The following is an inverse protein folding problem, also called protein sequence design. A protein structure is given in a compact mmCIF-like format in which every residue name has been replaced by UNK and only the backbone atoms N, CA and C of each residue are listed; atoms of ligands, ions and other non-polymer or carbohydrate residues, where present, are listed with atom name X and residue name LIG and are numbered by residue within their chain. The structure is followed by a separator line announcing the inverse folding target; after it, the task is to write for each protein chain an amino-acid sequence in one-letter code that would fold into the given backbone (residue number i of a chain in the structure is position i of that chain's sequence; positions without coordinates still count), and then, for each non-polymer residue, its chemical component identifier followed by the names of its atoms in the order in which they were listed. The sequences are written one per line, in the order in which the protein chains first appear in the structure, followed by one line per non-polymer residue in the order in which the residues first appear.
data_IF_938881260214
#
_entry.id   IF_938881260214
#
_cell.length_a   1.000
_cell.length_b   1.000
_cell.length_c   1.000
_cell.angle_alpha   90.00
_cell.angle_beta   90.00
_cell.angle_gamma   90.00
#
_symmetry.space_group_name_H-M   'P 1'
#
loop_
_entity.id
_entity.type
_entity.pdbx_description
1 polymer ?
#
# COMPACT_ATOMS: atom_id res chain seq x y z
N UNK A 1 24.02 -25.99 -6.09
CA UNK A 1 23.64 -24.97 -6.89
C UNK A 1 21.63 -24.90 -6.35
N UNK A 2 20.98 -24.20 -5.97
CA UNK A 2 19.65 -23.87 -5.27
C UNK A 2 19.01 -23.98 -6.83
N UNK A 3 18.22 -24.93 -7.02
CA UNK A 3 17.70 -24.67 -8.33
C UNK A 3 16.57 -23.90 -7.67
N UNK A 4 16.09 -22.48 -8.20
CA UNK A 4 15.34 -21.57 -7.92
C UNK A 4 14.30 -22.32 -9.27
N UNK A 5 13.12 -23.48 -8.82
CA UNK A 5 12.28 -23.75 -9.76
C UNK A 5 11.28 -22.37 -9.89
N UNK A 6 10.67 -21.94 -11.05
CA UNK A 6 9.87 -21.02 -11.88
C UNK A 6 8.81 -20.77 -10.56
N UNK A 7 9.17 -19.83 -9.86
CA UNK A 7 7.73 -19.22 -9.42
C UNK A 7 6.72 -19.04 -10.30
N UNK A 8 5.64 -19.16 -9.60
CA UNK A 8 4.18 -19.78 -10.53
C UNK A 8 4.26 -18.15 -9.84
N UNK A 9 3.87 -17.37 -11.07
CA UNK A 9 3.64 -15.62 -11.67
C UNK A 9 2.35 -15.69 -10.59
N UNK A 10 2.45 -14.89 -9.41
CA UNK A 10 1.34 -14.72 -8.80
C UNK A 10 0.37 -13.85 -9.52
N UNK A 11 -0.59 -14.74 -9.95
CA UNK A 11 -1.58 -13.92 -10.52
C UNK A 11 -2.50 -12.71 -9.39
N UNK A 12 -2.30 -11.52 -9.17
CA UNK A 12 -2.57 -10.53 -8.44
C UNK A 12 -4.27 -11.10 -8.03
N UNK A 13 -4.67 -11.84 -6.88
CA UNK A 13 -5.83 -11.91 -6.27
C UNK A 13 -6.92 -10.45 -6.82
N UNK A 14 -8.26 -10.05 -7.72
CA UNK A 14 -8.78 -9.20 -8.12
C UNK A 14 -8.97 -8.51 -6.06
N UNK A 15 -8.63 -7.86 -5.88
CA UNK A 15 -8.56 -6.48 -4.43
C UNK A 15 -9.47 -6.71 -4.46
N UNK A 16 -10.65 -6.70 -3.52
CA UNK A 16 -12.03 -6.70 -4.00
C UNK A 16 -12.31 -4.80 -3.14
N UNK A 17 -10.86 -4.15 -3.39
CA UNK A 17 -11.26 -2.86 -2.79
C UNK A 17 -10.16 -1.82 -3.80
N UNK A 18 -10.97 -1.73 -4.25
CA UNK A 18 -11.06 -0.46 -5.95
C UNK A 18 -9.46 0.83 -5.79
N UNK A 19 -8.25 0.34 -5.70
CA UNK A 19 -7.32 0.72 -5.98
C UNK A 19 -6.49 0.14 -5.68
N UNK A 20 -5.33 -0.15 -7.07
CA UNK A 20 -4.46 -1.27 -7.37
C UNK A 20 -3.32 -1.50 -6.29
N UNK A 21 -3.28 -0.38 -5.44
CA UNK A 21 -1.97 0.01 -4.37
C UNK A 21 -2.55 -0.47 -2.99
N UNK A 22 -3.53 -0.41 -2.69
CA UNK A 22 -4.11 -0.92 -1.49
C UNK A 22 -4.42 -2.08 -1.04
N UNK A 23 -4.23 -2.77 -0.32
CA UNK A 23 -4.49 -4.12 0.06
C UNK A 23 -5.51 -4.35 1.91
N UNK A 24 -6.37 -5.60 2.20
CA UNK A 24 -6.76 -5.13 3.26
C UNK A 24 -5.67 -6.42 4.14
N UNK A 25 -5.29 -6.20 5.59
CA UNK A 25 -4.92 -7.32 6.19
C UNK A 25 -5.28 -8.71 6.05
N UNK A 26 -6.27 -8.69 5.86
CA UNK A 26 -7.13 -10.07 5.19
C UNK A 26 -6.41 -10.76 4.38
N UNK A 27 -6.40 -10.06 3.26
CA UNK A 27 -6.37 -10.81 1.95
C UNK A 27 -4.31 -10.61 1.99
N UNK A 28 -3.69 -9.55 2.18
CA UNK A 28 -2.39 -9.97 2.61
C UNK A 28 -1.72 -11.24 3.41
N UNK A 29 -2.44 -11.99 4.47
CA UNK A 29 -2.10 -12.27 5.51
C UNK A 29 -2.94 -13.88 4.49
N UNK A 30 -4.05 -13.75 3.87
CA UNK A 30 -3.89 -15.14 3.12
C UNK A 30 -3.38 -15.17 1.87
N UNK A 31 -2.50 -14.21 0.95
CA UNK A 31 -1.45 -14.14 0.25
C UNK A 31 -0.24 -14.98 0.84
N UNK A 32 0.24 -14.60 2.33
CA UNK A 32 1.27 -15.08 2.81
C UNK A 32 1.32 -16.32 2.93
N UNK A 33 0.31 -17.15 3.39
CA UNK A 33 -0.36 -18.25 3.87
C UNK A 33 -0.38 -19.09 2.82
N UNK A 34 -0.16 -18.70 1.55
CA UNK A 34 -0.33 -19.55 0.79
C UNK A 34 0.92 -19.55 -0.06
N UNK A 35 2.29 -19.00 0.55
CA UNK A 35 3.72 -19.20 0.77
C UNK A 35 4.14 -19.78 1.48
N UNK A 36 3.31 -20.27 3.00
CA UNK A 36 4.04 -20.85 4.37
C UNK A 36 4.78 -19.68 4.56
N UNK A 37 3.86 -18.60 4.68
CA UNK A 37 4.52 -17.46 6.00
C UNK A 37 3.53 -16.99 6.97
N UNK A 38 3.65 -16.98 7.73
CA UNK A 38 2.44 -16.42 8.92
C UNK A 38 2.61 -14.69 9.52
N UNK A 39 1.96 -14.32 10.67
CA UNK A 39 1.82 -12.82 10.69
C UNK A 39 3.11 -12.58 10.94
N UNK A 40 3.94 -13.20 11.31
CA UNK A 40 5.25 -12.94 12.21
C UNK A 40 6.29 -12.73 10.81
N UNK A 41 6.45 -13.50 10.05
CA UNK A 41 7.16 -12.86 8.34
C UNK A 41 6.37 -11.49 7.79
N UNK A 42 4.57 -11.83 7.61
CA UNK A 42 4.20 -10.19 6.99
C UNK A 42 4.65 -9.09 8.14
N UNK A 43 4.47 -9.10 9.11
CA UNK A 43 5.16 -8.16 10.06
C UNK A 43 6.46 -7.83 9.87
N UNK A 44 7.29 -8.43 9.95
CA UNK A 44 8.97 -8.90 9.26
C UNK A 44 9.40 -8.01 8.33
N UNK A 45 8.58 -8.22 6.90
CA UNK A 45 8.90 -8.25 5.85
C UNK A 45 8.34 -6.58 5.58
N UNK A 46 7.01 -6.74 6.22
CA UNK A 46 6.47 -5.21 6.40
C UNK A 46 7.69 -3.92 6.87
N UNK A 47 8.47 -4.29 7.65
CA UNK A 47 9.63 -3.69 8.34
C UNK A 47 10.47 -3.08 6.91
N UNK A 48 10.31 -4.02 5.50
CA UNK A 48 11.61 -2.56 4.73
C UNK A 48 10.48 -1.55 4.59
N UNK A 49 9.92 -1.24 4.71
CA UNK A 49 8.93 0.22 4.33
C UNK A 49 9.74 1.37 5.14
N UNK A 50 10.36 0.77 5.69
CA UNK A 50 11.38 1.50 7.22
C UNK A 50 12.71 2.36 6.17
N UNK A 51 12.95 1.68 5.22
CA UNK A 51 13.98 2.94 4.54
C UNK A 51 13.54 2.50 2.57
N UNK A 52 14.06 3.83 2.21
CA UNK A 52 13.25 3.90 0.71
C UNK A 52 12.40 5.15 0.77
N UNK A 53 12.16 5.61 -0.35
CA UNK A 53 10.92 6.72 -0.74
C UNK A 53 9.50 5.75 -1.43
N UNK A 54 8.92 6.94 -1.72
CA UNK A 54 7.42 6.68 -2.16
C UNK A 54 7.26 7.37 -3.02
N UNK A 55 6.34 7.10 -3.65
CA UNK A 55 6.10 8.18 -5.05
C UNK A 55 4.83 8.52 -4.76
N UNK A 56 4.39 10.33 -5.20
CA UNK A 56 3.13 10.37 -4.29
C UNK A 56 1.46 9.58 -5.11
N UNK A 57 2.03 9.03 -5.91
CA UNK A 57 0.90 8.30 -6.48
C UNK A 57 0.21 7.34 -5.55
N UNK A 58 1.18 6.73 -4.74
CA UNK A 58 0.72 5.65 -3.63
C UNK A 58 0.36 6.09 -2.45
N UNK A 59 0.21 7.47 -2.22
CA UNK A 59 -0.47 8.06 -1.13
C UNK A 59 -1.66 9.04 -1.46
N UNK A 60 -1.75 9.78 -2.49
CA UNK A 60 -2.51 10.56 -2.65
C UNK A 60 -4.02 10.43 -2.31
N UNK A 61 -4.40 9.15 -2.77
CA UNK A 61 -5.96 8.81 -2.38
C UNK A 61 -6.11 9.26 -0.54
N UNK A 62 -4.73 8.70 0.17
CA UNK A 62 -5.02 8.79 1.53
C UNK A 62 -4.93 10.87 1.96
N UNK A 63 -4.19 11.21 1.06
CA UNK A 63 -3.97 12.82 1.74
C UNK A 63 -5.25 13.65 0.80
N UNK A 64 -6.20 12.93 0.06
CA UNK A 64 -7.34 14.12 -0.66
C UNK A 64 -8.63 13.61 -0.31
N UNK A 65 -8.51 11.71 -0.76
CA UNK A 65 -10.08 11.13 -1.63
C UNK A 65 -9.89 9.66 -0.84
N UNK A 66 -9.59 9.52 0.56
CA UNK A 66 -9.64 8.54 0.82
C UNK A 66 -11.18 7.20 0.73
N UNK A 67 -11.20 6.29 -0.03
CA UNK A 67 -12.14 5.75 -0.15
C UNK A 67 -13.42 6.74 -0.75
N UNK A 68 -12.78 7.29 -1.36
CA UNK A 68 -14.16 8.38 -2.09
C UNK A 68 -14.82 8.35 -1.19
N UNK A 69 -14.82 9.34 -0.45
CA UNK A 69 -14.93 10.13 0.65
C UNK A 69 -15.38 11.72 0.65
N UNK A 70 -14.45 12.43 -0.14
CA UNK A 70 -14.18 13.55 -0.67
C UNK A 70 -12.86 14.35 0.40
N UNK A 71 -12.48 13.35 1.52
CA UNK A 71 -11.77 13.65 2.63
C UNK A 71 -10.41 12.92 2.51
N UNK A 72 -9.42 13.55 3.46
CA UNK A 72 -8.32 12.43 3.61
C UNK A 72 -8.34 11.53 4.97
N UNK A 73 -8.09 10.69 5.07
CA UNK A 73 -7.60 9.76 6.05
C UNK A 73 -7.97 10.20 7.20
N UNK A 74 -8.50 9.96 7.98
CA UNK A 74 -8.39 10.63 9.62
C UNK A 74 -7.54 9.84 10.21
N UNK A 75 -7.43 8.32 10.05
CA UNK A 75 -6.24 7.50 10.83
C UNK A 75 -4.95 7.93 10.86
N UNK A 76 -4.29 8.86 9.71
CA UNK A 76 -3.22 9.42 9.80
C UNK A 76 -3.03 10.85 10.36
N UNK A 77 -1.53 10.85 11.22
CA UNK A 77 -1.50 11.74 11.76
C UNK A 77 -1.62 12.92 10.99
N UNK A 78 -1.58 14.26 12.06
CA UNK A 78 -2.65 15.56 11.28
C UNK A 78 -0.75 16.19 10.56
N UNK A 79 0.43 16.49 11.25
CA UNK A 79 1.59 16.66 10.81
C UNK A 79 1.84 16.07 9.82
N UNK A 80 1.89 14.98 9.78
CA UNK A 80 2.75 13.94 8.75
C UNK A 80 1.58 14.25 7.56
N UNK A 81 0.45 14.29 7.70
CA UNK A 81 -0.53 14.77 6.88
C UNK A 81 0.07 16.14 5.83
N UNK A 82 -0.02 16.92 6.42
CA UNK A 82 0.48 17.98 6.65
C UNK A 82 1.97 18.09 5.88
N UNK A 83 2.92 17.43 6.35
CA UNK A 83 4.31 17.68 5.61
C UNK A 83 3.60 16.42 4.58
N UNK A 84 2.98 15.64 4.16
CA UNK A 84 3.06 14.82 2.58
C UNK A 84 2.44 15.94 1.69
N UNK A 85 1.27 16.99 2.32
CA UNK A 85 0.55 17.48 1.51
C UNK A 85 1.45 18.48 0.62
N UNK A 86 2.56 19.08 1.42
CA UNK A 86 2.92 20.09 1.18
C UNK A 86 4.43 19.70 -0.05
N UNK A 87 4.45 18.31 0.17
CA UNK A 87 5.36 17.57 -0.45
C UNK A 87 4.82 16.79 -2.05
N UNK A 88 3.41 16.68 -1.77
CA UNK A 88 2.70 16.10 -3.20
C UNK A 88 1.33 16.94 -3.05
N UNK A 89 1.47 18.10 -3.73
CA UNK A 89 -0.10 18.35 -4.00
C UNK A 89 -0.74 18.00 -4.49
N UNK A 90 -2.09 18.09 -4.55
CA UNK A 90 -3.15 17.89 -5.22
C UNK A 90 -2.90 17.99 -7.20
N UNK A 91 -3.33 17.35 -7.83
CA UNK A 91 -3.70 17.24 -9.24
C UNK A 91 -4.15 18.04 -9.85
N UNK A 92 -4.03 19.05 -9.45
CA UNK A 92 -4.92 20.54 -10.26
C UNK A 92 -5.32 20.40 -11.58
N UNK A 93 -5.89 20.12 -12.02
CA UNK A 93 -6.08 19.96 -13.58
C UNK A 93 -6.36 21.94 -13.51
N UNK A 94 -5.59 22.40 -13.79
CA UNK A 94 -5.66 23.82 -14.29
C UNK A 94 -6.31 23.88 -15.34
N UNK A 95 -7.42 24.74 -15.46
CA UNK A 95 -8.16 24.85 -16.64
C UNK A 95 -7.05 25.65 -17.72
#
# INVERSE_FOLDING_TARGET
MEGRRRFRLFQASPSSSTDSWSVSFADALSAFSNIVLDVVDLTILLGSHTMGFCHCMFVMDRLYDFKKTGTPDQTMDAGLRASLQGSCPPHTVTP
#
